data_IF_955261621896
#
_entry.id   IF_955261621896
#
_cell.length_a   1.000
_cell.length_b   1.000
_cell.length_c   1.000
_cell.angle_alpha   90.00
_cell.angle_beta   90.00
_cell.angle_gamma   90.00
#
_symmetry.space_group_name_H-M   'P 1'
#
loop_
_entity.id
_entity.type
_entity.pdbx_description
1 polymer ?
#
# COMPACT_ATOMS: atom_id res chain seq x y z
N UNK A 1 -8.43 -32.48 -20.86
CA UNK A 1 -9.22 -31.50 -20.39
C UNK A 1 -8.21 -30.22 -19.73
N UNK A 2 -7.79 -28.99 -20.29
CA UNK A 2 -7.63 -28.20 -19.45
C UNK A 2 -8.98 -26.75 -18.95
N UNK A 3 -8.49 -26.75 -17.62
CA UNK A 3 -9.38 -25.56 -17.02
C UNK A 3 -8.09 -24.25 -17.46
N UNK A 4 -9.14 -23.56 -18.18
CA UNK A 4 -8.88 -21.72 -17.77
C UNK A 4 -9.15 -21.14 -16.88
N UNK A 5 -8.42 -20.78 -15.99
CA UNK A 5 -9.04 -20.17 -14.94
C UNK A 5 -8.87 -18.39 -15.47
N UNK A 6 -9.41 -18.06 -15.36
CA UNK A 6 -9.51 -16.51 -15.89
C UNK A 6 -9.05 -15.11 -14.99
N UNK A 7 -8.00 -15.20 -15.54
CA UNK A 7 -6.87 -14.00 -15.06
C UNK A 7 -7.76 -12.65 -14.28
N UNK A 8 -7.85 -12.60 -13.44
CA UNK A 8 -8.32 -11.23 -12.81
C UNK A 8 -7.84 -10.11 -13.50
N UNK A 9 -7.85 -9.32 -14.07
CA UNK A 9 -7.12 -7.89 -14.68
C UNK A 9 -7.19 -7.09 -13.81
N UNK A 10 -5.81 -6.36 -13.99
CA UNK A 10 -5.22 -5.37 -13.23
C UNK A 10 -6.08 -4.31 -13.59
N UNK A 11 -6.82 -3.59 -12.44
CA UNK A 11 -7.74 -2.62 -12.85
C UNK A 11 -7.17 -1.28 -13.39
N UNK A 12 -7.50 -1.07 -14.56
CA UNK A 12 -6.31 0.46 -15.01
C UNK A 12 -6.68 1.45 -14.23
N UNK A 13 -5.38 1.31 -13.92
CA UNK A 13 -4.92 2.78 -13.70
C UNK A 13 -5.30 3.83 -14.89
N UNK A 14 -5.62 4.62 -15.75
CA UNK A 14 -5.92 5.59 -16.24
C UNK A 14 -7.33 6.54 -16.02
N UNK A 15 -6.49 7.30 -15.20
CA UNK A 15 -7.55 8.74 -15.92
C UNK A 15 -8.56 9.33 -14.87
N UNK A 16 -8.82 9.31 -14.06
CA UNK A 16 -9.60 10.58 -13.32
C UNK A 16 -9.82 10.45 -12.01
N UNK A 17 -8.74 11.96 -11.62
CA UNK A 17 -8.99 13.09 -10.69
C UNK A 17 -10.32 12.68 -10.20
N UNK A 18 -10.93 12.11 -9.08
CA UNK A 18 -12.21 12.01 -8.25
C UNK A 18 -11.62 13.75 -7.45
N UNK A 19 -12.26 14.69 -8.15
CA UNK A 19 -12.31 16.14 -7.62
C UNK A 19 -13.53 15.67 -6.75
N UNK A 20 -13.32 15.50 -5.79
CA UNK A 20 -14.66 15.74 -4.44
C UNK A 20 -15.10 17.06 -4.50
N UNK A 21 -16.39 17.64 -5.50
CA UNK A 21 -16.73 18.62 -5.52
C UNK A 21 -17.88 19.03 -3.98
N UNK A 22 -17.38 19.81 -3.50
CA UNK A 22 -18.35 20.85 -1.90
C UNK A 22 -18.92 21.49 -3.18
N UNK A 23 -19.86 21.80 -2.28
CA UNK A 23 -21.01 23.16 -2.90
C UNK A 23 -20.40 24.32 -3.01
N UNK A 24 -20.68 25.13 -4.30
CA UNK A 24 -20.46 26.08 -5.37
C UNK A 24 -20.64 27.54 -4.11
N UNK A 25 -19.89 28.18 -3.72
CA UNK A 25 -20.56 29.89 -3.75
C UNK A 25 -19.14 30.66 -4.43
N UNK A 26 -19.49 30.77 -5.51
CA UNK A 26 -19.70 32.80 -5.91
C UNK A 26 -17.93 33.18 -6.17
N UNK A 27 -17.54 33.08 -7.07
CA UNK A 27 -16.86 34.27 -8.34
C UNK A 27 -16.53 35.79 -7.76
N UNK A 28 -15.16 36.16 -7.28
CA UNK A 28 -15.27 37.78 -7.74
C UNK A 28 -13.49 37.58 -8.10
N UNK A 29 -13.33 37.82 -9.96
CA UNK A 29 -11.88 38.32 -9.97
C UNK A 29 -11.74 40.06 -10.04
N UNK A 30 -10.57 40.11 -9.88
CA UNK A 30 -9.59 40.79 -10.87
C UNK A 30 -8.27 41.14 -11.07
N UNK A 31 -8.26 41.00 -12.73
CA UNK A 31 -6.81 41.23 -13.20
C UNK A 31 -5.70 41.67 -12.78
N UNK A 32 -4.12 41.30 -13.28
CA UNK A 32 -2.81 41.48 -13.19
C UNK A 32 -2.35 41.64 -14.45
N UNK A 33 -1.92 42.64 -15.07
CA UNK A 33 -1.17 42.58 -15.83
C UNK A 33 0.46 42.03 -16.31
N UNK A 34 1.14 41.70 -17.34
CA UNK A 34 1.89 41.99 -18.37
C UNK A 34 3.79 42.00 -17.74
N UNK A 35 4.42 40.44 -18.30
CA UNK A 35 5.92 41.54 -18.51
C UNK A 35 6.96 39.88 -18.25
N UNK A 36 6.81 39.62 -20.14
CA UNK A 36 8.25 39.87 -20.63
C UNK A 36 9.72 38.82 -19.91
N UNK A 37 9.82 38.11 -20.95
CA UNK A 37 10.95 37.75 -21.69
C UNK A 37 12.29 37.79 -20.90
N UNK A 38 13.24 36.75 -20.65
CA UNK A 38 14.55 36.87 -21.14
C UNK A 38 15.43 35.20 -20.69
N UNK A 39 16.33 34.53 -21.95
CA UNK A 39 17.00 33.51 -22.12
C UNK A 39 18.39 34.13 -21.91
N UNK A 40 19.11 33.01 -21.37
CA UNK A 40 20.57 32.92 -21.02
C UNK A 40 20.92 32.04 -20.99
N UNK A 41 21.82 31.17 -21.73
CA UNK A 41 22.61 29.42 -21.65
C UNK A 41 23.78 29.76 -20.72
N UNK A 42 23.95 28.53 -19.96
CA UNK A 42 25.41 28.33 -19.35
C UNK A 42 25.76 26.89 -19.04
N UNK A 43 26.70 26.62 -19.71
CA UNK A 43 27.45 24.92 -19.56
C UNK A 43 28.10 25.48 -18.23
N UNK A 44 28.27 24.62 -17.31
CA UNK A 44 28.96 23.00 -17.20
C UNK A 44 28.94 23.05 -15.48
N UNK A 45 29.59 21.64 -15.17
CA UNK A 45 30.08 20.91 -15.87
C UNK A 45 29.55 19.13 -14.88
N UNK A 46 29.70 18.23 -15.21
CA UNK A 46 29.99 16.91 -14.40
C UNK A 46 29.21 16.69 -12.70
N UNK A 47 27.96 16.52 -12.99
CA UNK A 47 27.45 15.65 -12.21
C UNK A 47 28.18 14.18 -11.76
N UNK A 48 29.21 13.99 -11.37
CA UNK A 48 29.78 12.28 -11.40
C UNK A 48 28.28 11.44 -10.84
N UNK A 49 28.26 10.52 -10.83
CA UNK A 49 27.08 9.47 -10.62
C UNK A 49 27.90 8.99 -9.21
N UNK A 50 27.00 9.29 -8.27
CA UNK A 50 27.04 9.37 -7.29
C UNK A 50 25.36 8.67 -7.00
N UNK A 51 25.42 7.38 -7.83
CA UNK A 51 24.91 6.35 -7.75
C UNK A 51 24.61 5.91 -6.24
N UNK A 52 24.58 6.62 -5.33
CA UNK A 52 24.20 6.09 -4.21
C UNK A 52 23.01 5.10 -4.19
N UNK A 53 23.28 4.16 -3.59
CA UNK A 53 22.01 2.60 -3.67
C UNK A 53 21.05 3.56 -2.79
N UNK A 54 20.22 4.35 -3.76
CA UNK A 54 18.89 4.61 -3.13
C UNK A 54 18.28 3.51 -2.72
N UNK A 55 18.68 3.01 -1.61
CA UNK A 55 17.66 1.97 -0.67
C UNK A 55 16.27 2.14 -1.19
N UNK A 56 16.00 1.14 -1.84
CA UNK A 56 14.64 1.20 -2.98
C UNK A 56 13.44 1.58 -1.76
N UNK A 57 12.71 2.44 -1.49
CA UNK A 57 11.42 2.79 -0.78
C UNK A 57 11.11 1.66 -0.75
N UNK A 58 10.62 1.14 -0.02
CA UNK A 58 9.27 0.14 0.70
C UNK A 58 8.51 0.49 -0.12
N UNK A 59 7.57 -0.70 -0.28
CA UNK A 59 6.20 -0.87 -1.09
C UNK A 59 4.99 -1.16 -0.06
N UNK A 60 4.30 -0.22 -0.21
CA UNK A 60 3.46 -0.75 0.74
C UNK A 60 2.19 -0.81 0.01
N UNK A 61 1.51 -2.25 0.18
CA UNK A 61 0.24 -2.79 -0.13
C UNK A 61 -0.45 -2.99 0.62
N UNK A 62 -1.81 -1.59 0.51
CA UNK A 62 -2.50 -2.24 1.84
C UNK A 62 -3.77 -3.15 1.51
N UNK A 63 -3.93 -3.56 2.59
CA UNK A 63 -5.21 -4.73 2.82
C UNK A 63 -6.46 -4.31 3.49
N UNK A 64 -7.53 -4.91 3.60
CA UNK A 64 -8.54 -4.95 4.14
C UNK A 64 -9.14 -6.21 4.35
N UNK A 65 -10.59 -5.82 5.15
CA UNK A 65 -11.48 -6.93 4.97
C UNK A 65 -12.91 -6.35 5.26
N UNK A 66 -13.88 -6.00 4.58
CA UNK A 66 -15.11 -5.90 5.05
C UNK A 66 -16.05 -6.18 4.61
N UNK A 67 -16.59 -6.41 5.63
CA UNK A 67 -18.12 -7.41 5.75
C UNK A 67 -19.55 -6.31 5.83
N UNK A 68 -19.03 -5.47 6.18
CA UNK A 68 -20.14 -4.46 6.49
C UNK A 68 -20.81 -3.43 5.36
N UNK A 69 -21.89 -2.73 5.14
CA UNK A 69 -22.06 -2.07 3.74
C UNK A 69 -21.98 -0.24 4.07
N UNK A 70 -21.59 -0.42 5.26
CA UNK A 70 -20.90 1.17 5.76
C UNK A 70 -19.59 1.40 5.69
N UNK A 71 -19.63 2.09 4.43
CA UNK A 71 -18.05 2.83 3.65
C UNK A 71 -17.36 3.40 4.87
N UNK A 72 -17.89 4.10 5.76
CA UNK A 72 -17.28 5.13 6.48
C UNK A 72 -16.15 4.55 6.98
N UNK A 73 -16.51 3.50 7.94
CA UNK A 73 -15.48 2.65 8.73
C UNK A 73 -14.66 1.94 8.16
N UNK A 74 -14.67 1.67 6.64
CA UNK A 74 -13.72 1.18 5.89
C UNK A 74 -12.71 2.48 5.28
N UNK A 75 -13.22 3.78 4.69
CA UNK A 75 -12.44 4.68 4.91
C UNK A 75 -11.50 5.35 5.82
N UNK A 76 -12.17 5.11 7.32
CA UNK A 76 -11.33 6.05 8.19
C UNK A 76 -9.82 4.56 8.52
N UNK A 77 -10.27 3.39 8.08
CA UNK A 77 -9.14 2.41 8.28
C UNK A 77 -8.37 2.72 6.68
N UNK A 78 -8.47 2.97 5.65
CA UNK A 78 -7.53 3.23 5.03
C UNK A 78 -7.04 4.67 4.79
N UNK A 79 -7.55 5.61 5.33
CA UNK A 79 -6.96 6.89 5.19
C UNK A 79 -5.83 6.72 7.18
N UNK A 80 -6.19 5.63 8.11
CA UNK A 80 -4.74 5.42 8.32
C UNK A 80 -3.65 4.52 7.88
N UNK A 81 -3.85 3.97 7.33
CA UNK A 81 -2.85 3.32 6.20
C UNK A 81 -2.04 4.33 5.25
N UNK A 82 -2.99 4.72 4.31
CA UNK A 82 -2.21 5.87 3.53
C UNK A 82 -1.77 7.09 4.63
N UNK A 83 -1.91 7.11 5.35
CA UNK A 83 -0.83 8.51 6.25
C UNK A 83 0.16 7.33 7.05
N UNK A 84 -0.15 6.68 7.79
CA UNK A 84 0.82 5.63 8.24
C UNK A 84 2.13 5.48 6.90
N UNK A 85 1.75 4.55 5.41
CA UNK A 85 2.59 4.70 4.46
C UNK A 85 3.32 5.87 3.82
N UNK A 86 2.38 6.60 4.45
CA UNK A 86 3.12 8.52 3.80
C UNK A 86 4.09 8.42 4.98
N UNK A 87 3.84 8.61 6.03
CA UNK A 87 4.81 8.86 7.37
C UNK A 87 6.34 8.44 7.42
N UNK A 88 6.29 7.22 6.71
CA UNK A 88 7.17 6.29 6.89
C UNK A 88 8.16 6.67 5.17
N UNK A 89 7.55 7.42 4.53
CA UNK A 89 8.03 7.40 2.87
C UNK A 89 8.27 6.27 2.31
N UNK A 90 7.22 5.47 2.28
CA UNK A 90 6.98 4.30 1.52
C UNK A 90 5.89 4.49 0.21
N UNK A 91 6.40 3.77 -1.03
CA UNK A 91 5.57 3.79 -2.46
C UNK A 91 4.40 3.21 -2.35
N UNK A 92 3.13 3.88 -2.59
CA UNK A 92 1.98 3.31 -2.13
C UNK A 92 1.63 2.25 -3.64
N UNK A 93 1.94 0.69 -3.39
CA UNK A 93 1.80 -0.09 -4.73
C UNK A 93 0.04 -0.04 -4.87
N UNK A 94 -1.08 -0.15 -4.03
CA UNK A 94 -2.26 -0.65 -4.00
C UNK A 94 -2.55 -0.89 -3.11
N UNK A 95 -4.34 -1.08 -3.28
CA UNK A 95 -5.14 -1.51 -2.01
C UNK A 95 -6.05 -2.48 -2.65
N UNK A 96 -5.79 -3.82 -1.64
CA UNK A 96 -6.66 -4.63 -1.92
C UNK A 96 -7.66 -5.11 -1.23
N UNK A 97 -9.08 -5.47 -1.41
CA UNK A 97 -10.37 -5.49 -0.44
C UNK A 97 -11.57 -6.57 -0.43
N UNK A 98 -10.75 -7.30 0.11
CA UNK A 98 -12.04 -8.43 0.36
C UNK A 98 -13.57 -7.94 1.16
N UNK A 99 -14.90 -8.11 0.29
CA UNK A 99 -15.95 -7.22 0.53
C UNK A 99 -17.02 -8.29 0.41
N UNK A 100 -17.81 -8.18 1.10
CA UNK A 100 -19.19 -8.87 2.25
C UNK A 100 -18.69 -10.05 1.73
N UNK A 101 -19.33 -11.15 0.92
CA UNK A 101 -18.75 -12.65 1.70
C UNK A 101 -17.48 -13.02 1.72
N UNK A 102 -16.92 -12.20 1.17
CA UNK A 102 -15.37 -12.23 0.92
C UNK A 102 -14.55 -11.93 2.40
N UNK A 103 -15.20 -11.09 2.88
CA UNK A 103 -15.12 -10.78 4.11
C UNK A 103 -15.37 -11.72 5.06
N UNK A 104 -16.23 -12.22 5.30
CA UNK A 104 -16.51 -13.39 5.87
C UNK A 104 -16.31 -15.19 5.74
N UNK A 105 -15.70 -15.14 4.90
CA UNK A 105 -15.29 -16.57 4.46
C UNK A 105 -14.31 -16.94 4.74
N UNK A 106 -13.54 -18.12 4.45
CA UNK A 106 -12.25 -18.37 4.26
C UNK A 106 -11.42 -17.96 3.03
N UNK A 107 -12.38 -17.72 1.99
CA UNK A 107 -11.83 -17.87 0.50
C UNK A 107 -11.84 -16.18 0.41
N UNK A 108 -10.24 -15.88 0.52
CA UNK A 108 -9.75 -14.35 0.29
C UNK A 108 -9.26 -14.16 -0.66
N UNK A 109 -9.91 -13.97 -2.24
CA UNK A 109 -9.64 -13.36 -3.53
C UNK A 109 -8.25 -12.40 -3.33
N UNK A 110 -9.19 -10.72 -2.75
CA UNK A 110 -7.95 -10.03 -3.60
C UNK A 110 -6.48 -10.26 -2.03
N UNK A 111 -6.60 -10.67 -0.55
CA UNK A 111 -5.49 -11.04 -0.57
C UNK A 111 -4.67 -12.23 -1.53
N UNK A 112 -5.35 -13.06 -1.89
CA UNK A 112 -4.60 -13.80 -3.06
C UNK A 112 -3.99 -13.44 -3.90
N UNK A 113 -4.95 -12.35 -4.78
CA UNK A 113 -4.01 -11.43 -5.18
C UNK A 113 -3.42 -10.68 -5.07
N UNK A 114 -3.22 -9.68 -4.14
CA UNK A 114 -1.94 -9.23 -3.54
C UNK A 114 -0.36 -10.29 -3.00
N UNK A 115 -1.03 -11.20 -2.55
CA UNK A 115 0.16 -12.22 -2.73
C UNK A 115 1.00 -12.30 -3.87
N UNK A 116 0.12 -12.17 -5.25
CA UNK A 116 1.12 -12.60 -6.53
C UNK A 116 1.38 -11.12 -7.04
N UNK A 117 1.04 -9.95 -6.69
CA UNK A 117 1.29 -8.81 -6.91
C UNK A 117 2.69 -8.41 -6.24
N UNK A 118 3.07 -8.65 -4.72
CA UNK A 118 3.91 -9.04 -4.19
C UNK A 118 5.25 -9.48 -4.24
N UNK A 119 4.83 -11.01 -5.02
CA UNK A 119 5.87 -11.54 -5.85
C UNK A 119 6.33 -11.18 -6.82
N UNK A 120 5.44 -10.68 -7.57
CA UNK A 120 5.45 -10.05 -8.86
C UNK A 120 6.72 -8.02 -9.00
N UNK A 121 6.68 -7.92 -7.21
CA UNK A 121 7.21 -6.31 -6.94
C UNK A 121 8.91 -6.65 -6.78
N UNK A 122 9.76 -5.67 -7.08
CA UNK A 122 10.90 -5.87 -6.90
C UNK A 122 11.52 -4.50 -5.66
N UNK A 123 11.78 -5.04 -4.96
CA UNK A 123 12.75 -4.30 -4.06
C UNK A 123 12.09 -4.77 -2.75
N UNK A 124 12.01 -3.69 -1.31
CA UNK A 124 11.13 -4.33 -0.10
C UNK A 124 9.71 -3.43 -0.17
N UNK A 125 8.64 -4.79 0.25
CA UNK A 125 7.57 -4.50 0.08
C UNK A 125 7.22 -5.08 1.50
N UNK A 126 5.92 -4.65 1.62
CA UNK A 126 5.05 -4.40 3.08
C UNK A 126 3.61 -4.70 2.84
N UNK A 127 3.50 -5.84 3.70
CA UNK A 127 1.59 -5.82 3.50
C UNK A 127 1.38 -5.00 4.86
N UNK A 128 0.53 -3.80 4.20
CA UNK A 128 0.06 -2.74 5.73
C UNK A 128 -1.43 -3.18 5.55
N UNK A 129 -1.56 -3.53 6.90
CA UNK A 129 -3.23 -3.40 7.23
C UNK A 129 -3.50 -2.11 8.38
N UNK A 130 -4.72 -2.32 8.81
CA UNK A 130 -5.17 -1.06 9.79
C UNK A 130 -4.78 -2.09 11.47
N UNK A 131 -5.21 -3.45 11.49
CA UNK A 131 -4.98 -3.76 12.52
C UNK A 131 -4.88 -5.00 12.44
N UNK A 132 -4.40 -6.31 12.96
CA UNK A 132 -4.28 -7.67 12.99
C UNK A 132 -5.65 -8.60 12.29
N UNK A 133 -6.70 -8.37 13.04
CA UNK A 133 -8.33 -9.04 12.62
C UNK A 133 -8.53 -8.18 11.41
N UNK A 134 -7.80 -7.55 10.40
CA UNK A 134 -8.01 -7.49 9.17
C UNK A 134 -7.49 -8.64 8.72
N UNK A 135 -6.09 -8.86 9.26
CA UNK A 135 -6.13 -10.25 8.52
C UNK A 135 -7.26 -11.50 8.58
N UNK A 136 -7.32 -11.95 9.99
CA UNK A 136 -8.36 -12.56 10.14
C UNK A 136 -8.30 -12.44 11.86
N UNK A 137 -9.33 -12.45 12.53
CA UNK A 137 -9.45 -12.96 13.82
C UNK A 137 -8.75 -14.23 14.88
N UNK A 138 -8.90 -15.35 13.56
CA UNK A 138 -8.67 -16.73 14.42
C UNK A 138 -7.10 -16.53 13.96
N UNK A 139 -6.01 -16.94 15.42
CA UNK A 139 -4.44 -16.62 15.09
C UNK A 139 -4.07 -17.66 14.32
N UNK A 140 -4.21 -18.66 14.41
CA UNK A 140 -3.79 -19.85 13.28
C UNK A 140 -4.00 -19.20 11.84
N UNK A 141 -5.05 -18.79 11.04
CA UNK A 141 -5.10 -18.51 10.23
C UNK A 141 -4.22 -16.72 9.59
N UNK A 142 -4.27 -16.35 11.30
CA UNK A 142 -3.64 -14.82 10.82
C UNK A 142 -2.20 -14.95 10.21
N UNK A 143 -1.66 -16.23 11.05
CA UNK A 143 -0.37 -17.00 10.61
C UNK A 143 -0.50 -17.64 9.56
N UNK A 144 -1.05 -17.97 8.95
CA UNK A 144 -0.99 -18.88 7.86
C UNK A 144 -1.01 -17.57 6.56
N UNK A 145 -1.92 -16.53 6.56
CA UNK A 145 -1.78 -15.38 5.89
C UNK A 145 -0.33 -14.44 6.10
N UNK A 146 0.58 -14.36 7.51
CA UNK A 146 1.70 -13.46 7.42
C UNK A 146 3.25 -14.67 6.59
N UNK A 147 2.30 -15.83 7.28
CA UNK A 147 3.56 -16.91 6.40
C UNK A 147 3.78 -16.24 5.18
N UNK A 148 2.09 -16.40 3.75
CA UNK A 148 2.16 -16.40 2.45
C UNK A 148 2.86 -14.94 2.43
N UNK A 149 2.41 -13.70 2.84
CA UNK A 149 3.64 -12.68 2.99
C UNK A 149 4.89 -12.77 2.74
N UNK A 150 5.70 -13.29 3.83
CA UNK A 150 7.00 -13.71 4.07
C UNK A 150 6.89 -14.35 3.42
N UNK A 151 6.33 -15.25 2.03
CA UNK A 151 6.80 -16.19 1.32
C UNK A 151 7.12 -14.88 -0.57
N UNK A 152 6.62 -14.55 -0.40
CA UNK A 152 6.92 -12.87 -1.22
C UNK A 152 7.92 -12.08 -1.34
N UNK A 153 9.00 -12.75 0.21
CA UNK A 153 9.99 -11.83 0.62
C UNK A 153 9.21 -10.44 1.60
N UNK A 154 8.04 -10.46 1.49
CA UNK A 154 7.15 -9.06 2.57
C UNK A 154 7.52 -9.47 3.75
N UNK A 155 6.87 -8.48 4.67
CA UNK A 155 5.93 -8.80 5.95
C UNK A 155 5.12 -7.82 6.06
N UNK A 156 4.07 -8.48 7.15
CA UNK A 156 3.01 -7.89 7.70
C UNK A 156 3.40 -6.56 8.50
N UNK A 157 2.89 -5.26 8.23
CA UNK A 157 2.58 -3.78 9.38
C UNK A 157 1.67 -3.47 9.89
N UNK A 158 1.05 -3.14 10.76
CA UNK A 158 -0.04 -2.45 11.39
C UNK A 158 -0.18 -0.95 10.99
N UNK A 159 -1.26 -0.54 10.89
CA UNK A 159 -1.13 0.96 10.89
C UNK A 159 -0.86 1.48 12.06
N UNK A 160 -0.35 0.67 13.21
CA UNK A 160 -0.20 1.08 14.60
C UNK A 160 1.63 1.06 14.46
N UNK A 161 2.33 0.15 13.74
CA UNK A 161 3.44 -0.02 13.58
C UNK A 161 3.92 -1.32 14.06
N UNK A 162 3.32 -2.25 14.60
CA UNK A 162 3.33 -3.66 14.83
C UNK A 162 4.05 -4.05 13.57
N UNK A 163 4.63 -4.83 13.82
CA UNK A 163 5.50 -5.52 11.89
C UNK A 163 5.63 -7.24 12.64
N UNK A 164 5.44 -8.24 11.93
CA UNK A 164 6.14 -9.48 11.76
C UNK A 164 7.97 -9.73 11.87
N UNK A 165 8.36 -9.05 11.58
CA UNK A 165 9.90 -9.28 11.40
C UNK A 165 10.16 -8.36 12.25
N UNK A 166 10.14 -7.46 12.84
CA UNK A 166 10.35 -6.88 14.70
C UNK A 166 10.09 -7.80 15.22
N UNK A 167 8.70 -8.62 15.47
CA UNK A 167 8.54 -10.14 16.53
C UNK A 167 9.04 -10.98 16.31
N UNK A 168 9.64 -11.77 15.04
CA UNK A 168 10.43 -12.40 14.39
C UNK A 168 11.95 -12.34 15.36
N UNK A 169 12.35 -11.28 15.10
CA UNK A 169 13.68 -10.74 15.76
C UNK A 169 13.83 -10.59 17.10
N UNK A 170 12.44 -10.21 17.67
CA UNK A 170 12.80 -10.31 19.27
C UNK A 170 13.07 -11.77 19.39
N UNK A 171 12.00 -12.32 19.02
CA UNK A 171 11.60 -14.20 19.37
C UNK A 171 13.33 -14.57 19.65
N UNK A 172 13.81 -14.25 18.22
CA UNK A 172 15.56 -14.73 18.02
C UNK A 172 16.96 -14.73 18.73
N UNK A 173 16.20 -13.07 19.37
CA UNK A 173 17.09 -13.16 20.69
C UNK A 173 17.14 -12.84 21.95
N UNK A 174 15.74 -13.80 22.13
CA UNK A 174 15.40 -14.36 23.11
C UNK A 174 15.57 -15.42 23.31
N UNK A 175 15.91 -16.55 22.32
CA UNK A 175 16.09 -17.85 22.25
C UNK A 175 17.67 -17.98 22.01
N UNK A 176 18.73 -17.18 22.36
CA UNK A 176 19.78 -17.50 22.33
C UNK A 176 20.92 -17.16 23.76
N UNK A 177 21.02 -18.13 24.41
CA UNK A 177 21.48 -18.10 25.75
C UNK A 177 22.55 -17.62 26.02
N UNK A 178 23.15 -16.86 26.39
CA UNK A 178 24.54 -16.23 26.64
C UNK A 178 25.21 -17.57 27.16
#
# INVERSE_FOLDING_TARGET
MRCHCPCPRPWPLRGRTATYLGPDVQAHHPHVTTGRTQIATGSDPSAGGAEGLAEARPRAFIYDRHATTSTVILDIRLDRCLAYAKSRGWELAGIWLDLGDHALGQHRPQFGALCVAMDAATGPIVCLVDDWDRLTRDASQSSVMRHRVAHTGGHCVTAEGESDESAEKERARLRTPH
#
